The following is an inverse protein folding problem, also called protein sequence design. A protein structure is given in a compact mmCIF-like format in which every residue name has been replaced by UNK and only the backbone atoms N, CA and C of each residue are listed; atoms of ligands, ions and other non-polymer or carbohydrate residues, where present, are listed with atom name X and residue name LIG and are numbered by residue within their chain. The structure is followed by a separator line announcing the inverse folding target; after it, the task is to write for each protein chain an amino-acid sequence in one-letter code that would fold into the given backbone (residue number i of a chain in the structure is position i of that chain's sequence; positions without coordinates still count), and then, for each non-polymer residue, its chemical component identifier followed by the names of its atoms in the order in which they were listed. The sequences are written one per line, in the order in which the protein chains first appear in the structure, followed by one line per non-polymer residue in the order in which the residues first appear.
data_IF_450783952185
#
_entry.id   IF_450783952185
#
_cell.length_a   1.000
_cell.length_b   1.000
_cell.length_c   1.000
_cell.angle_alpha   90.00
_cell.angle_beta   90.00
_cell.angle_gamma   90.00
#
_symmetry.space_group_name_H-M   'P 1'
#
loop_
_entity.id
_entity.type
_entity.pdbx_description
1 polymer ?
#
# COMPACT_ATOMS: atom_id res chain seq x y z
N UNK A 1 -14.38 -23.59 -18.67
CA UNK A 1 -13.64 -23.57 -17.29
C UNK A 1 -12.93 -22.84 -17.14
N UNK A 2 -12.66 -21.68 -16.69
CA UNK A 2 -11.44 -21.03 -16.36
C UNK A 2 -10.83 -21.26 -15.38
N UNK A 3 -9.60 -21.67 -15.04
CA UNK A 3 -9.20 -22.53 -13.80
C UNK A 3 -8.28 -20.92 -13.07
N UNK A 4 -9.16 -21.11 -11.72
CA UNK A 4 -9.26 -19.49 -10.74
C UNK A 4 -7.84 -19.88 -9.81
N UNK A 5 -6.98 -18.95 -10.06
CA UNK A 5 -5.77 -19.12 -9.19
C UNK A 5 -6.11 -18.17 -8.37
N UNK A 6 -5.80 -19.01 -6.86
CA UNK A 6 -6.12 -17.98 -5.17
C UNK A 6 -4.95 -17.96 -4.74
N UNK A 7 -4.76 -16.52 -4.28
CA UNK A 7 -3.87 -16.00 -3.24
C UNK A 7 -4.96 -15.71 -2.07
N UNK A 8 -4.18 -16.09 -1.27
CA UNK A 8 -4.70 -15.55 0.50
C UNK A 8 -4.17 -14.78 1.07
N UNK A 9 -4.15 -13.70 1.67
CA UNK A 9 -3.37 -12.82 2.59
C UNK A 9 -4.44 -12.73 4.06
N UNK A 10 -3.89 -13.35 5.13
CA UNK A 10 -3.90 -13.37 6.55
C UNK A 10 -3.31 -11.65 7.30
N UNK A 11 -4.66 -11.39 7.38
CA UNK A 11 -4.56 -9.81 8.42
C UNK A 11 -5.04 -10.69 10.04
N UNK A 12 -4.46 -9.57 10.70
CA UNK A 12 -5.45 -9.47 11.92
C UNK A 12 -6.57 -8.90 11.98
N UNK A 13 -7.32 -8.34 12.98
CA UNK A 13 -8.37 -7.63 12.98
C UNK A 13 -7.98 -6.23 12.75
N UNK A 14 -7.45 -5.81 13.46
CA UNK A 14 -7.74 -4.59 13.41
C UNK A 14 -6.86 -3.92 11.92
N UNK A 15 -5.85 -4.60 10.93
CA UNK A 15 -5.41 -4.55 9.50
C UNK A 15 -6.50 -4.50 8.94
N UNK A 16 -7.62 -5.64 9.29
CA UNK A 16 -8.52 -6.36 8.17
C UNK A 16 -9.60 -4.96 8.75
N UNK A 17 -10.00 -4.68 9.50
CA UNK A 17 -10.84 -3.33 10.03
C UNK A 17 -10.43 -2.10 9.42
N UNK A 18 -9.12 -1.85 9.02
CA UNK A 18 -8.29 -0.79 8.66
C UNK A 18 -8.27 -0.51 6.80
N UNK A 19 -8.48 -2.36 6.45
CA UNK A 19 -8.86 -2.47 5.15
C UNK A 19 -10.73 -2.27 4.75
N UNK A 20 -11.60 -2.28 5.69
CA UNK A 20 -12.77 -2.07 5.51
C UNK A 20 -13.09 -0.71 5.19
N UNK A 21 -12.53 -0.11 6.43
CA UNK A 21 -12.43 1.63 6.36
C UNK A 21 -11.56 1.91 5.12
N UNK A 22 -11.08 1.63 4.57
CA UNK A 22 -10.40 2.34 3.32
C UNK A 22 -11.10 1.86 2.22
N UNK A 23 -11.91 0.65 2.29
CA UNK A 23 -12.98 0.28 1.01
C UNK A 23 -13.62 1.29 0.94
N UNK A 24 -14.78 1.24 1.90
CA UNK A 24 -15.92 2.94 2.39
C UNK A 24 -15.06 3.93 2.27
N UNK A 25 -13.90 4.73 2.80
CA UNK A 25 -13.74 5.95 2.54
C UNK A 25 -13.30 6.58 1.51
N UNK A 26 -12.80 5.15 0.46
CA UNK A 26 -12.16 5.07 -0.80
C UNK A 26 -12.76 4.82 -2.24
N UNK A 27 -14.40 4.86 -1.31
CA UNK A 27 -15.75 4.06 -2.21
C UNK A 27 -15.20 3.12 -3.26
N UNK A 28 -14.40 2.11 -2.68
CA UNK A 28 -14.02 1.09 -3.91
C UNK A 28 -15.17 0.29 -3.95
N UNK A 29 -15.90 -0.69 -4.90
CA UNK A 29 -17.09 -1.46 -4.86
C UNK A 29 -16.37 -2.91 -4.31
N UNK A 30 -15.53 -3.06 -3.98
CA UNK A 30 -14.96 -4.38 -3.14
C UNK A 30 -13.81 -4.31 -2.13
N UNK A 31 -13.72 -5.47 -1.54
CA UNK A 31 -11.87 -5.51 -1.00
C UNK A 31 -11.32 -5.63 -1.91
N UNK A 32 -11.54 -6.51 -2.63
CA UNK A 32 -10.65 -7.05 -4.08
C UNK A 32 -9.95 -5.69 -5.07
N UNK A 33 -11.20 -4.68 -5.37
CA UNK A 33 -10.08 -3.77 -5.94
C UNK A 33 -9.14 -2.78 -4.75
N UNK A 34 -9.89 -3.10 -3.62
CA UNK A 34 -9.08 -2.16 -2.38
C UNK A 34 -7.78 -2.68 -2.35
N UNK A 35 -7.42 -3.87 -2.15
CA UNK A 35 -6.37 -4.78 -2.37
C UNK A 35 -5.33 -4.62 -3.30
N UNK A 36 -5.99 -4.39 -4.65
CA UNK A 36 -5.44 -4.26 -5.99
C UNK A 36 -4.47 -2.70 -5.90
N UNK A 37 -5.46 -2.05 -5.69
CA UNK A 37 -4.59 -0.52 -5.52
C UNK A 37 -3.72 -0.26 -4.54
N UNK A 38 -4.33 -0.65 -3.28
CA UNK A 38 -3.03 -1.02 -1.87
C UNK A 38 -1.96 -1.40 -2.78
N UNK A 39 -1.36 -2.43 -3.68
CA UNK A 39 -0.29 -3.49 -4.37
C UNK A 39 0.03 -2.94 -5.31
N UNK A 40 -0.65 -1.56 -6.10
CA UNK A 40 -0.06 -0.51 -7.06
C UNK A 40 0.36 0.34 -6.24
N UNK A 41 0.18 0.78 -5.33
CA UNK A 41 0.57 1.98 -4.25
C UNK A 41 2.07 1.42 -3.73
N UNK A 42 1.94 -0.14 -3.49
CA UNK A 42 3.65 -0.59 -2.79
C UNK A 42 4.25 -1.03 -3.69
N UNK A 43 3.97 -1.03 -5.03
CA UNK A 43 4.73 -1.52 -6.30
C UNK A 43 5.66 -0.03 -6.63
N UNK A 44 4.34 1.01 -6.82
CA UNK A 44 4.63 2.25 -7.26
C UNK A 44 6.29 2.97 -5.84
N UNK A 45 5.81 2.89 -4.50
CA UNK A 45 6.95 2.93 -3.65
C UNK A 45 8.14 2.26 -4.21
N UNK A 46 8.16 0.91 -4.56
CA UNK A 46 9.12 0.71 -4.33
C UNK A 46 9.78 0.74 -5.25
N UNK A 47 9.61 0.91 -6.72
CA UNK A 47 10.40 0.81 -7.63
C UNK A 47 10.60 2.83 -8.00
N UNK A 48 10.24 3.87 -6.82
CA UNK A 48 10.86 5.28 -6.51
C UNK A 48 11.89 4.65 -5.62
N UNK A 49 11.90 3.74 -4.10
CA UNK A 49 13.05 3.82 -3.75
C UNK A 49 14.12 3.10 -4.61
N UNK A 50 14.18 2.56 -5.45
CA UNK A 50 15.01 1.97 -6.27
C UNK A 50 15.77 2.61 -7.09
N UNK A 51 15.19 4.07 -7.39
CA UNK A 51 15.51 5.42 -7.88
C UNK A 51 16.60 6.59 -6.76
N UNK A 52 15.94 5.86 -5.52
CA UNK A 52 16.51 6.57 -4.59
C UNK A 52 16.20 7.60 -4.00
N UNK A 53 14.32 7.86 -4.04
CA UNK A 53 13.66 8.63 -3.45
C UNK A 53 13.83 8.01 -2.10
N UNK A 54 13.81 8.88 -0.98
CA UNK A 54 13.45 8.53 0.45
C UNK A 54 12.25 9.09 1.29
N UNK A 55 11.47 9.44 0.74
CA UNK A 55 9.85 10.42 0.99
C UNK A 55 9.09 10.59 0.22
N UNK A 56 7.72 10.94 0.83
CA UNK A 56 6.84 10.65 -0.27
C UNK A 56 6.15 11.48 0.28
N UNK A 57 5.53 12.94 0.40
CA UNK A 57 4.69 13.97 0.88
C UNK A 57 3.11 13.59 0.22
N UNK A 58 2.50 13.45 1.41
CA UNK A 58 1.20 13.64 1.12
C UNK A 58 0.41 14.33 1.67
N UNK A 59 0.08 15.22 0.37
CA UNK A 59 -0.95 16.38 1.02
C UNK A 59 -2.46 15.85 0.63
N UNK A 60 -3.45 16.66 1.68
CA UNK A 60 -4.89 17.11 1.85
C UNK A 60 -5.04 18.20 0.79
N UNK A 61 -5.69 18.23 -0.28
CA UNK A 61 -6.00 19.20 -1.10
C UNK A 61 -6.71 19.68 -1.17
N UNK A 62 -7.61 19.87 0.18
CA UNK A 62 -8.54 20.52 1.05
C UNK A 62 -8.02 21.41 2.39
N UNK A 63 -7.19 21.17 2.66
CA UNK A 63 -6.69 21.50 4.24
C UNK A 63 -5.09 22.18 4.05
N UNK A 64 -4.60 21.43 2.68
CA UNK A 64 -3.01 21.81 2.46
C UNK A 64 -2.11 21.55 3.49
N UNK A 65 -2.17 20.46 4.27
CA UNK A 65 -1.84 19.85 5.05
C UNK A 65 -1.03 18.45 4.40
N UNK A 66 0.34 18.76 5.20
CA UNK A 66 1.25 17.97 4.71
C UNK A 66 1.86 16.68 5.56
N UNK A 67 1.83 15.77 4.97
CA UNK A 67 2.66 14.54 6.08
C UNK A 67 4.02 13.89 5.27
N UNK A 68 5.07 14.06 5.73
CA UNK A 68 5.44 12.87 5.44
C UNK A 68 5.87 11.85 5.56
N UNK A 69 6.13 11.03 4.66
CA UNK A 69 5.88 9.71 4.81
C UNK A 69 7.64 8.98 4.08
N UNK A 70 8.32 8.60 5.39
CA UNK A 70 9.70 8.15 5.22
C UNK A 70 8.89 6.57 4.24
N UNK A 71 9.82 6.50 3.41
CA UNK A 71 9.94 5.22 2.33
C UNK A 71 10.74 4.45 3.67
N UNK A 72 10.35 3.41 4.04
CA UNK A 72 11.42 2.27 4.95
C UNK A 72 11.96 2.02 3.15
N UNK A 73 13.50 1.79 3.89
CA UNK A 73 14.48 1.06 3.06
C UNK A 73 14.07 -0.45 2.49
N UNK A 74 13.08 -0.71 1.83
CA UNK A 74 12.51 -1.73 1.39
C UNK A 74 13.67 -2.88 0.52
N UNK A 75 15.04 -2.43 1.14
CA UNK A 75 15.82 -3.58 1.39
C UNK A 75 15.57 -4.49 2.15
N UNK A 76 15.66 -5.89 2.00
CA UNK A 76 15.60 -6.81 2.67
C UNK A 76 17.43 -6.34 3.18
N UNK A 77 17.72 -6.24 4.29
CA UNK A 77 18.89 -5.89 4.91
C UNK A 77 19.91 -7.16 4.21
N UNK A 78 20.64 -6.71 3.30
CA UNK A 78 21.85 -7.41 2.46
C UNK A 78 23.17 -7.42 3.13
N UNK A 79 22.72 -7.49 4.46
CA UNK A 79 23.75 -8.07 5.64
C UNK A 79 24.04 -9.23 5.90
N UNK A 80 24.61 -10.17 4.63
CA UNK A 80 24.84 -11.21 4.60
C UNK A 80 26.21 -11.43 4.73
N UNK A 81 27.03 -10.68 5.24
CA UNK A 81 28.47 -11.31 5.68
C UNK A 81 28.88 -12.53 5.93
#
# INVERSE_FOLDING_TARGET
MVKKQRVVFTFDERSLKSLEDIKEQGHFSSLADTVRESLRVSRALQSQAEQGYTEVIVRNPKTNEERVVVIPSLHPDSDSD
#
